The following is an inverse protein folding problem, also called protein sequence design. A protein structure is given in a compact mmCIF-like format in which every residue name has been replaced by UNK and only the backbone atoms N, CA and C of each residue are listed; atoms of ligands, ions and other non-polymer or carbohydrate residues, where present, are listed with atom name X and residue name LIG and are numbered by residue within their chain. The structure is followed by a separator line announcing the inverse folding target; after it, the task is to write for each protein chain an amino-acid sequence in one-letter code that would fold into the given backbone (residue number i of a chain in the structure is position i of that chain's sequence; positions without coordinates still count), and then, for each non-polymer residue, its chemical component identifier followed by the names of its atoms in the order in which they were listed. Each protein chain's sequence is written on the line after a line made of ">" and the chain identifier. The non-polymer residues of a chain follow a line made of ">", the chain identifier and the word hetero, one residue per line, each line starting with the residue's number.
data_IF_503588665866
#
_entry.id   IF_503588665866
#
_cell.length_a   1.000
_cell.length_b   1.000
_cell.length_c   1.000
_cell.angle_alpha   90.00
_cell.angle_beta   90.00
_cell.angle_gamma   90.00
#
_symmetry.space_group_name_H-M   'P 1'
#
loop_
_entity.id
_entity.type
_entity.pdbx_description
1 polymer ?
#
# COMPACT_ATOMS: atom_id res chain seq x y z
N UNK A 1 -1.65 -19.06 -25.22
CA UNK A 1 -1.16 -18.23 -24.42
C UNK A 1 -2.67 -17.59 -24.20
N UNK A 2 -2.77 -17.21 -22.63
CA UNK A 2 -4.51 -16.39 -22.20
C UNK A 2 -3.85 -15.53 -21.24
N UNK A 3 -4.36 -14.40 -21.51
CA UNK A 3 -4.23 -12.94 -20.54
C UNK A 3 -5.32 -12.60 -19.59
N UNK A 4 -4.74 -12.37 -18.13
CA UNK A 4 -5.63 -12.19 -17.33
C UNK A 4 -5.00 -10.41 -16.98
N UNK A 5 -6.30 -9.97 -16.16
CA UNK A 5 -6.54 -8.45 -15.09
C UNK A 5 -6.27 -8.98 -13.90
N UNK A 6 -5.04 -8.45 -13.41
CA UNK A 6 -4.59 -9.25 -11.54
C UNK A 6 -4.65 -7.74 -11.36
N UNK A 7 -5.68 -7.34 -10.51
CA UNK A 7 -6.02 -5.91 -9.86
C UNK A 7 -6.02 -6.21 -8.21
N UNK A 8 -4.64 -5.52 -7.39
CA UNK A 8 -4.44 -5.44 -5.83
C UNK A 8 -3.99 -4.30 -5.44
N UNK A 9 -4.37 -4.18 -4.22
CA UNK A 9 -3.67 -2.84 -3.40
C UNK A 9 -2.53 -3.17 -2.82
N UNK A 10 -1.59 -2.52 -2.39
CA UNK A 10 -0.66 -2.06 -1.32
C UNK A 10 -0.68 -1.52 -0.29
N UNK A 11 -0.60 -2.09 0.70
CA UNK A 11 -1.00 -1.61 2.26
C UNK A 11 0.02 -1.37 2.95
N UNK A 12 1.23 -0.08 2.77
CA UNK A 12 1.78 0.06 4.01
C UNK A 12 1.95 0.21 4.86
N UNK A 13 2.44 -0.58 6.18
CA UNK A 13 1.77 -0.55 7.34
C UNK A 13 3.70 0.22 8.22
N UNK A 14 3.44 1.71 8.90
CA UNK A 14 4.11 2.40 9.70
C UNK A 14 3.71 2.66 11.55
N UNK A 15 4.89 2.48 12.06
CA UNK A 15 4.63 2.32 13.64
C UNK A 15 5.80 3.50 13.96
N UNK A 16 5.67 4.64 14.67
CA UNK A 16 6.44 5.45 15.19
C UNK A 16 5.74 5.57 16.57
N UNK A 17 6.99 5.94 17.53
CA UNK A 17 6.79 6.64 18.65
C UNK A 17 6.83 7.65 18.92
N UNK A 18 6.00 9.12 18.75
CA UNK A 18 6.31 10.56 19.14
C UNK A 18 6.54 11.01 20.85
N UNK A 19 6.89 12.21 21.38
CA UNK A 19 6.84 12.66 22.14
C UNK A 19 5.71 13.59 22.16
N UNK A 20 4.58 13.77 22.33
CA UNK A 20 3.76 14.87 22.16
C UNK A 20 3.34 15.90 23.61
N UNK A 21 3.08 17.35 23.42
CA UNK A 21 2.63 17.88 24.41
C UNK A 21 1.53 17.43 25.63
N UNK A 22 1.40 17.47 26.87
CA UNK A 22 0.59 16.97 27.98
C UNK A 22 -0.85 17.00 27.34
N UNK A 23 -1.16 18.46 26.88
CA UNK A 23 -2.27 18.40 26.07
C UNK A 23 -2.68 18.21 24.83
N UNK A 24 -2.38 17.10 24.35
CA UNK A 24 -2.41 16.55 22.76
C UNK A 24 -3.48 15.79 22.44
N UNK A 25 -4.25 16.60 21.70
CA UNK A 25 -5.78 15.74 21.39
C UNK A 25 -5.45 14.95 19.36
N UNK A 26 -5.54 13.74 19.50
CA UNK A 26 -5.19 13.67 18.25
C UNK A 26 -6.68 13.60 17.53
N UNK A 27 -7.55 14.07 18.56
CA UNK A 27 -8.90 13.97 17.16
C UNK A 27 -8.84 15.92 16.57
N UNK A 28 -8.04 16.37 17.27
CA UNK A 28 -7.79 17.93 16.33
C UNK A 28 -7.05 18.13 15.66
N UNK A 29 -5.96 17.47 15.67
CA UNK A 29 -4.44 17.78 15.22
C UNK A 29 -4.83 16.58 13.99
N UNK A 30 -4.32 17.10 12.59
CA UNK A 30 -3.94 16.72 11.72
C UNK A 30 -2.75 16.09 11.32
N UNK A 31 -2.90 14.94 11.54
CA UNK A 31 -1.18 14.45 11.75
C UNK A 31 -0.61 13.82 10.37
N UNK A 32 -1.43 13.88 9.41
CA UNK A 32 -0.85 13.27 7.92
C UNK A 32 0.43 13.77 7.21
N UNK A 33 0.83 15.43 7.41
CA UNK A 33 1.50 15.96 7.00
C UNK A 33 3.11 16.03 8.06
N UNK A 34 2.39 15.52 9.82
CA UNK A 34 3.40 15.63 10.66
C UNK A 34 3.97 13.98 10.09
N UNK A 35 3.42 13.36 10.33
CA UNK A 35 3.48 11.59 9.80
C UNK A 35 4.82 11.98 8.98
N UNK A 36 4.56 12.04 7.72
CA UNK A 36 5.79 12.38 6.57
C UNK A 36 6.90 13.48 7.25
N UNK A 37 6.77 13.63 7.77
CA UNK A 37 8.14 15.02 8.41
C UNK A 37 8.77 14.10 9.29
N UNK A 38 8.65 12.93 9.76
CA UNK A 38 9.51 12.28 10.46
C UNK A 38 10.59 11.52 10.02
N UNK A 39 11.77 11.89 10.51
CA UNK A 39 13.04 11.27 10.35
C UNK A 39 13.15 9.92 9.77
N UNK A 40 12.33 9.06 10.68
CA UNK A 40 11.96 8.01 10.51
C UNK A 40 10.81 7.27 10.60
N UNK A 41 10.10 6.98 9.12
CA UNK A 41 8.73 6.70 8.94
C UNK A 41 8.26 5.51 9.28
N UNK A 42 9.09 4.53 10.38
CA UNK A 42 8.28 3.75 10.89
C UNK A 42 8.32 2.51 10.25
N UNK A 43 8.50 2.56 9.21
CA UNK A 43 8.16 1.59 7.89
C UNK A 43 8.26 0.15 8.41
N UNK A 44 7.31 -0.99 8.39
CA UNK A 44 7.71 -2.12 9.23
C UNK A 44 6.99 -3.14 7.68
N UNK A 45 6.22 -2.40 6.68
CA UNK A 45 6.35 -3.60 5.26
C UNK A 45 5.13 -3.49 4.99
N UNK A 46 4.74 -3.97 3.45
CA UNK A 46 3.55 -3.92 2.39
C UNK A 46 3.47 -5.20 2.50
N UNK A 47 1.92 -5.21 2.63
CA UNK A 47 0.97 -6.16 2.26
C UNK A 47 0.42 -5.88 1.43
N UNK A 48 0.20 -7.00 0.25
CA UNK A 48 -1.38 -6.86 -1.07
C UNK A 48 -2.34 -7.35 -0.85
N UNK A 49 -2.86 -6.48 -0.95
CA UNK A 49 -4.38 -6.73 -0.62
C UNK A 49 -5.49 -6.60 -1.71
N UNK A 50 -6.77 -7.90 -1.31
CA UNK A 50 -7.41 -7.36 -2.63
C UNK A 50 -7.55 -7.83 -3.76
N UNK A 51 -6.29 -8.80 -3.90
CA UNK A 51 -6.30 -9.85 -5.10
C UNK A 51 -7.24 -9.97 -5.96
N UNK A 52 -7.68 -9.45 -6.81
CA UNK A 52 -8.53 -10.39 -8.18
C UNK A 52 -7.96 -10.45 -9.05
N UNK A 53 -8.52 -11.81 -9.98
CA UNK A 53 -8.18 -12.45 -10.69
C UNK A 53 -9.08 -11.96 -12.09
N UNK A 54 -9.15 -11.52 -12.81
CA UNK A 54 -9.91 -11.71 -14.73
C UNK A 54 -9.55 -12.14 -15.47
N UNK A 55 -10.45 -13.17 -15.78
CA UNK A 55 -9.57 -13.61 -17.41
C UNK A 55 -10.26 -12.65 -18.62
N UNK A 56 -9.11 -12.41 -19.41
CA UNK A 56 -9.70 -12.03 -21.03
C UNK A 56 -10.50 -12.78 -21.76
N UNK A 57 -11.28 -12.10 -22.93
CA UNK A 57 -11.33 -13.18 -23.84
C UNK A 57 -10.39 -13.53 -24.84
N UNK A 58 -9.36 -12.72 -25.12
CA UNK A 58 -8.65 -13.19 -25.93
C UNK A 58 -6.87 -12.33 -25.29
N UNK A 59 -5.98 -13.05 -25.99
CA UNK A 59 -4.73 -12.65 -25.15
C UNK A 59 -3.98 -10.95 -25.74
N UNK A 60 -3.49 -10.40 -24.84
CA UNK A 60 -3.30 -9.12 -24.59
C UNK A 60 -1.62 -9.04 -25.62
N UNK A 61 -1.43 -8.56 -26.71
CA UNK A 61 0.46 -8.60 -26.98
C UNK A 61 0.90 -8.02 -26.08
N UNK A 62 0.25 -6.96 -25.76
CA UNK A 62 0.80 -5.63 -24.46
C UNK A 62 1.62 -6.55 -22.76
N UNK A 63 0.59 -7.37 -22.89
CA UNK A 63 0.93 -7.78 -21.45
C UNK A 63 2.12 -8.64 -21.19
N UNK A 64 2.64 -8.14 -20.18
CA UNK A 64 3.91 -8.71 -19.31
C UNK A 64 3.49 -10.26 -18.58
N UNK A 65 4.76 -10.97 -19.31
CA UNK A 65 4.67 -12.69 -18.79
C UNK A 65 5.34 -12.33 -17.22
N UNK A 66 3.73 -13.14 -16.49
CA UNK A 66 3.79 -13.54 -15.00
C UNK A 66 4.86 -14.43 -14.47
N UNK A 67 6.21 -14.76 -15.11
CA UNK A 67 7.26 -15.86 -14.82
C UNK A 67 6.68 -16.51 -13.38
N UNK A 68 7.01 -17.53 -13.12
CA UNK A 68 7.02 -18.06 -11.57
C UNK A 68 5.34 -19.31 -11.64
N UNK A 69 4.46 -18.93 -12.02
CA UNK A 69 3.21 -19.70 -12.00
C UNK A 69 3.40 -21.45 -12.42
#
# INVERSE_FOLDING_TARGET
>A
MRSVVIEWTEVSSHRAVVNVPGDFDPEVVDLGDALGSLEDDGFLGVVREGIVVRFLDAPDPAAEELFGC
#
